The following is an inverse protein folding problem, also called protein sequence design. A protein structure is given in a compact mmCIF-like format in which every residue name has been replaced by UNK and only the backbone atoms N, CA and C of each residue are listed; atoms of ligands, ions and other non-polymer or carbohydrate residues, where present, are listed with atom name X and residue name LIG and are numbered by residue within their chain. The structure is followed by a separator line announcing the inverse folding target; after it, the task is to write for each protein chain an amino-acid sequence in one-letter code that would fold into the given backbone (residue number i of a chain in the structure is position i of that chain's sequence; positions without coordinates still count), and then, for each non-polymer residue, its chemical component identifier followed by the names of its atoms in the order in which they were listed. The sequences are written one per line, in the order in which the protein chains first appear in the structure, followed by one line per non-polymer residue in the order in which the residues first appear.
data_IF_435003900309
#
_entry.id   IF_435003900309
#
_cell.length_a   1.000
_cell.length_b   1.000
_cell.length_c   1.000
_cell.angle_alpha   90.00
_cell.angle_beta   90.00
_cell.angle_gamma   90.00
#
_symmetry.space_group_name_H-M   'P 1'
#
loop_
_entity.id
_entity.type
_entity.pdbx_description
1 polymer ?
#
# COMPACT_ATOMS: atom_id res chain seq x y z
N UNK A 1 -0.14 -20.02 13.76
CA UNK A 1 0.31 -20.20 12.47
C UNK A 1 -0.94 -19.12 11.67
N UNK A 2 -0.70 -17.58 11.49
CA UNK A 2 -2.22 -17.49 11.10
C UNK A 2 -2.17 -17.13 9.08
N UNK A 3 -3.09 -18.33 8.58
CA UNK A 3 -3.29 -18.83 7.26
C UNK A 3 -4.47 -17.71 6.63
N UNK A 4 -4.23 -16.74 7.27
CA UNK A 4 -5.11 -15.56 6.69
C UNK A 4 -4.16 -15.11 5.25
N UNK A 5 -4.96 -15.74 4.45
CA UNK A 5 -4.42 -15.14 2.66
C UNK A 5 -4.99 -14.23 2.76
N UNK A 6 -3.95 -12.94 2.10
CA UNK A 6 -4.19 -11.68 2.27
C UNK A 6 -5.87 -11.41 0.73
N UNK A 7 -6.42 -10.47 1.13
CA UNK A 7 -7.92 -10.19 0.72
C UNK A 7 -7.51 -9.87 -0.71
N UNK A 8 -7.90 -10.06 -1.50
CA UNK A 8 -7.69 -10.53 -2.93
C UNK A 8 -7.21 -8.90 -3.60
N UNK A 9 -8.43 -7.80 -3.05
CA UNK A 9 -7.65 -6.29 -3.26
C UNK A 9 -6.60 -5.91 -2.70
N UNK A 10 -5.97 -6.39 -1.62
CA UNK A 10 -4.97 -5.84 -0.97
C UNK A 10 -3.94 -6.52 -2.09
N UNK A 11 -3.54 -7.65 -2.32
CA UNK A 11 -3.39 -8.58 -3.35
C UNK A 11 -2.82 -7.47 -4.81
N UNK A 12 -4.33 -7.29 -5.26
CA UNK A 12 -4.44 -6.27 -6.58
C UNK A 12 -4.01 -5.23 -6.38
N UNK A 13 -4.45 -4.30 -5.28
CA UNK A 13 -3.30 -2.74 -5.03
C UNK A 13 -1.82 -3.64 -5.40
N UNK A 14 -1.25 -4.07 -4.27
CA UNK A 14 0.20 -4.26 -4.17
C UNK A 14 0.55 -4.78 -5.29
N UNK A 15 0.72 -5.70 -6.25
CA UNK A 15 0.38 -5.85 -7.91
C UNK A 15 0.75 -4.59 -8.57
N UNK A 16 -0.42 -4.08 -8.75
CA UNK A 16 -0.34 -2.74 -9.49
C UNK A 16 0.56 -2.24 -9.06
N UNK A 17 0.85 -1.42 -7.53
CA UNK A 17 1.88 -0.77 -7.09
C UNK A 17 2.83 -1.67 -7.27
N UNK A 18 3.50 -2.63 -7.08
CA UNK A 18 5.27 -3.50 -7.60
C UNK A 18 5.10 -2.80 -9.00
N UNK A 19 3.86 -2.55 -10.08
CA UNK A 19 4.75 -2.44 -11.43
C UNK A 19 4.80 -1.15 -11.94
N UNK A 20 4.59 -0.04 -10.74
CA UNK A 20 4.78 1.52 -11.04
C UNK A 20 5.87 1.43 -9.78
N UNK A 21 6.80 2.45 -10.88
CA UNK A 21 8.00 2.96 -10.17
C UNK A 21 7.58 3.90 -8.73
N UNK A 22 8.91 4.27 -7.99
CA UNK A 22 8.78 4.49 -6.91
C UNK A 22 7.84 6.02 -7.16
N UNK A 23 8.45 7.49 -8.10
CA UNK A 23 7.82 8.37 -8.28
C UNK A 23 5.92 7.75 -8.62
N UNK A 24 6.02 7.31 -9.23
CA UNK A 24 4.50 7.28 -10.01
C UNK A 24 3.52 6.46 -8.81
N UNK A 25 4.30 5.15 -7.96
CA UNK A 25 3.41 4.60 -6.39
C UNK A 25 3.19 6.07 -5.91
N UNK A 26 3.75 7.22 -5.75
CA UNK A 26 3.70 8.30 -4.71
C UNK A 26 2.97 9.65 -5.36
N UNK A 27 1.97 9.13 -6.71
CA UNK A 27 1.50 10.15 -7.28
C UNK A 27 0.00 10.09 -6.23
N UNK A 28 -0.40 11.45 -6.25
CA UNK A 28 -1.89 11.66 -6.06
C UNK A 28 -2.98 10.70 -6.78
N UNK A 29 -2.55 10.22 -8.27
CA UNK A 29 -3.70 9.37 -8.38
C UNK A 29 -3.59 7.57 -7.97
N UNK A 30 -2.19 7.24 -7.61
CA UNK A 30 -2.02 6.45 -6.95
C UNK A 30 -1.98 6.15 -5.57
N UNK A 31 -2.15 7.47 -4.34
CA UNK A 31 -2.54 7.42 -3.14
C UNK A 31 -3.96 6.43 -2.72
N UNK A 32 -4.95 6.31 -3.51
CA UNK A 32 -5.74 5.36 -3.21
C UNK A 32 -6.01 4.21 -3.42
N UNK A 33 -5.18 3.54 -4.44
CA UNK A 33 -4.49 2.42 -4.32
C UNK A 33 -3.67 2.07 -3.07
N UNK A 34 -3.21 3.05 -2.84
CA UNK A 34 -1.92 2.81 -1.05
C UNK A 34 -3.30 2.49 -0.25
N UNK A 35 -4.30 3.48 0.03
CA UNK A 35 -5.12 3.58 1.00
C UNK A 35 -5.68 2.09 0.39
N UNK A 36 -6.52 1.74 -0.41
CA UNK A 36 -6.97 0.67 -0.56
C UNK A 36 -6.06 -1.30 -0.35
N UNK A 37 -5.03 -0.71 -0.48
CA UNK A 37 -3.81 -1.55 -0.02
C UNK A 37 -3.59 -1.47 1.72
N UNK A 38 -3.86 -0.50 2.44
CA UNK A 38 -4.21 -0.44 3.83
C UNK A 38 -5.20 -1.13 4.18
N UNK A 39 -6.21 -0.92 3.90
CA UNK A 39 -7.69 -1.21 4.19
C UNK A 39 -7.93 -2.54 4.42
N UNK A 40 -7.19 -3.28 3.34
CA UNK A 40 -7.67 -4.52 3.28
C UNK A 40 -6.29 -5.66 3.37
N UNK A 41 -5.28 -4.83 3.86
CA UNK A 41 -3.68 -5.38 4.57
C UNK A 41 -4.25 -5.97 5.82
N UNK A 42 -3.41 -7.16 6.47
CA UNK A 42 -3.78 -8.17 7.26
C UNK A 42 -3.17 -7.46 8.42
N UNK A 43 -3.55 -7.09 9.86
CA UNK A 43 -3.17 -5.83 10.72
C UNK A 43 -1.74 -6.35 10.95
N UNK A 44 -0.90 -7.23 10.61
CA UNK A 44 0.46 -7.38 10.72
C UNK A 44 1.45 -6.57 9.77
N UNK A 45 0.62 -6.27 8.38
CA UNK A 45 1.13 -5.53 7.73
C UNK A 45 0.64 -4.68 7.43
N UNK A 46 -0.67 -3.52 7.87
CA UNK A 46 -1.23 -2.17 7.66
C UNK A 46 -0.36 -1.82 8.70
N UNK A 47 0.58 -1.56 9.68
CA UNK A 47 1.55 -0.47 10.33
C UNK A 47 2.68 -0.51 9.19
N UNK A 48 2.77 -1.33 8.43
CA UNK A 48 4.12 -1.38 7.43
C UNK A 48 4.07 -0.35 6.09
N UNK A 49 3.18 -0.57 5.66
CA UNK A 49 2.44 0.00 4.86
C UNK A 49 1.80 1.87 5.20
N UNK A 50 1.67 1.83 6.32
CA UNK A 50 1.73 3.34 6.86
C UNK A 50 2.44 4.05 7.18
N UNK A 51 3.63 2.99 7.72
CA UNK A 51 4.81 3.87 7.38
C UNK A 51 5.79 4.15 6.58
N UNK A 52 5.27 3.48 5.44
CA UNK A 52 5.66 3.62 4.14
C UNK A 52 4.70 4.94 3.36
N UNK A 53 3.37 5.19 3.68
CA UNK A 53 2.29 5.79 3.64
C UNK A 53 3.06 7.92 4.14
N UNK A 54 3.13 7.71 5.14
CA UNK A 54 3.87 8.57 6.26
C UNK A 54 5.29 9.14 5.36
N UNK A 55 6.42 7.88 5.08
CA UNK A 55 7.72 8.42 4.56
C UNK A 55 7.42 9.37 3.43
N UNK A 56 5.85 9.15 2.82
CA UNK A 56 6.12 9.72 1.43
C UNK A 56 5.11 11.08 1.34
N UNK A 57 4.27 11.24 2.56
CA UNK A 57 3.86 12.55 2.90
C UNK A 57 5.25 13.59 3.40
N UNK A 58 5.66 13.00 4.17
CA UNK A 58 7.02 13.75 4.16
C UNK A 58 7.86 14.30 3.23
N UNK A 59 8.13 13.43 1.76
CA UNK A 59 8.87 13.52 0.86
C UNK A 59 8.26 14.46 -0.11
N UNK A 60 6.90 14.60 -0.46
CA UNK A 60 6.46 15.38 -1.04
C UNK A 60 6.49 16.63 -0.63
N UNK A 61 6.68 17.26 0.72
CA UNK A 61 6.79 18.31 1.26
C UNK A 61 7.83 19.28 1.40
#
# INVERSE_FOLDING_TARGET
MSSTKPHPKFMEAMRQLSQMSEEERLSEQNRELFDEAIRYAPLDIQPQLIAIQKKYEQTLH
#
